data_IF_567723202709
#
_entry.id   IF_567723202709
#
_cell.length_a   1.000
_cell.length_b   1.000
_cell.length_c   1.000
_cell.angle_alpha   90.00
_cell.angle_beta   90.00
_cell.angle_gamma   90.00
#
_symmetry.space_group_name_H-M   'P 1'
#
loop_
_entity.id
_entity.type
_entity.pdbx_description
1 polymer ?
#
# COMPACT_ATOMS: atom_id res chain seq x y z
N UNK A 1 36.26 26.20 17.67
CA UNK A 1 36.45 25.11 18.47
C UNK A 1 36.72 24.11 17.43
N UNK A 2 38.11 23.75 16.89
CA UNK A 2 38.64 22.46 16.71
C UNK A 2 39.69 22.22 17.46
N UNK A 3 40.28 22.95 18.71
CA UNK A 3 41.28 22.44 19.15
C UNK A 3 40.67 21.53 20.60
N UNK A 4 39.33 21.34 20.80
CA UNK A 4 38.48 20.77 21.78
C UNK A 4 38.99 19.25 21.30
N UNK A 5 38.20 19.02 20.35
CA UNK A 5 38.23 17.57 19.13
C UNK A 5 39.48 16.65 19.55
N UNK A 6 40.66 17.74 19.58
CA UNK A 6 41.79 16.91 19.39
C UNK A 6 42.13 16.66 20.59
N UNK A 7 42.23 16.93 21.88
CA UNK A 7 42.19 16.85 23.25
C UNK A 7 41.87 15.63 23.21
N UNK A 8 40.50 15.31 22.67
CA UNK A 8 39.71 14.47 23.60
C UNK A 8 40.24 13.13 22.88
N UNK A 9 40.60 13.05 21.60
CA UNK A 9 41.29 11.88 20.92
C UNK A 9 42.64 11.37 21.25
N UNK A 10 43.67 12.25 21.59
CA UNK A 10 44.85 11.57 22.32
C UNK A 10 44.65 11.20 23.88
N UNK A 11 43.43 11.99 24.61
CA UNK A 11 43.24 10.90 26.25
C UNK A 11 42.57 9.77 25.83
N UNK A 12 41.80 9.58 24.43
CA UNK A 12 40.93 8.44 24.54
C UNK A 12 42.35 7.14 24.02
N UNK A 13 43.25 7.53 23.27
CA UNK A 13 44.58 6.69 23.09
C UNK A 13 45.65 6.09 24.33
N UNK A 14 46.04 7.12 25.50
CA UNK A 14 46.30 6.92 26.23
C UNK A 14 45.64 6.04 27.59
N UNK A 15 43.98 6.20 27.75
CA UNK A 15 43.01 5.16 28.13
C UNK A 15 43.33 4.13 28.21
N UNK A 16 43.45 3.48 26.77
CA UNK A 16 43.19 1.96 25.80
C UNK A 16 45.14 1.31 26.09
N UNK A 17 45.87 1.96 26.28
CA UNK A 17 47.34 1.81 26.37
C UNK A 17 47.22 1.41 28.12
N UNK A 18 46.68 1.86 29.36
CA UNK A 18 46.55 1.29 30.10
C UNK A 18 45.90 0.87 31.01
N UNK A 19 44.87 0.04 30.08
CA UNK A 19 43.79 -1.16 30.51
C UNK A 19 44.50 -2.11 29.21
N UNK A 20 45.50 -3.19 29.70
CA UNK A 20 45.79 -4.54 28.75
C UNK A 20 44.78 -5.56 28.22
N UNK A 21 44.28 -4.67 27.29
CA UNK A 21 43.71 -5.41 26.32
C UNK A 21 44.59 -6.18 25.36
N UNK A 22 44.90 -7.58 25.76
CA UNK A 22 45.56 -7.88 24.67
C UNK A 22 45.47 -8.65 23.44
N UNK A 23 46.02 -8.27 22.17
CA UNK A 23 46.08 -7.92 21.02
C UNK A 23 45.43 -9.08 20.28
N UNK A 24 45.00 -10.34 21.15
CA UNK A 24 44.37 -11.17 20.94
C UNK A 24 42.48 -10.90 21.32
N UNK A 25 42.07 -10.32 22.09
CA UNK A 25 41.12 -9.92 22.75
C UNK A 25 40.24 -9.80 20.99
N UNK A 26 41.45 -8.09 21.07
CA UNK A 26 41.26 -7.47 20.04
C UNK A 26 40.86 -7.54 18.45
N UNK A 27 41.54 -8.81 18.33
CA UNK A 27 41.46 -9.88 17.04
C UNK A 27 39.95 -10.68 17.18
N UNK A 28 39.70 -11.70 18.42
CA UNK A 28 38.54 -11.73 18.83
C UNK A 28 37.26 -11.35 18.36
N UNK A 29 37.34 -9.70 18.91
CA UNK A 29 36.43 -8.97 19.12
C UNK A 29 35.97 -8.60 17.74
N UNK A 30 37.23 -8.49 16.50
CA UNK A 30 37.08 -7.95 14.98
C UNK A 30 36.01 -9.34 14.41
N UNK A 31 36.92 -10.71 14.95
CA UNK A 31 36.12 -11.85 14.26
C UNK A 31 34.62 -12.20 14.32
N UNK A 32 34.43 -11.40 15.76
CA UNK A 32 32.84 -11.80 15.82
C UNK A 32 31.68 -10.52 15.25
N UNK A 33 32.62 -9.32 15.32
CA UNK A 33 32.02 -8.33 14.48
C UNK A 33 31.93 -8.55 12.74
N UNK A 34 32.72 -8.98 12.40
CA UNK A 34 32.68 -9.80 10.97
C UNK A 34 31.48 -10.86 11.16
N UNK A 35 31.58 -11.74 11.77
CA UNK A 35 30.54 -12.48 11.82
C UNK A 35 29.25 -12.28 11.74
N UNK A 36 28.66 -11.21 12.64
CA UNK A 36 27.54 -10.49 13.12
C UNK A 36 27.24 -9.99 11.62
N UNK A 37 28.09 -9.45 11.36
CA UNK A 37 27.55 -8.26 9.96
C UNK A 37 27.07 -9.20 8.80
N UNK A 38 28.00 -10.33 8.59
CA UNK A 38 27.53 -11.49 7.88
C UNK A 38 25.91 -12.30 7.77
N UNK A 39 26.05 -12.22 9.23
CA UNK A 39 24.95 -12.94 10.00
C UNK A 39 23.74 -11.61 9.59
N UNK A 40 23.68 -10.41 9.86
CA UNK A 40 22.72 -9.36 9.54
C UNK A 40 22.48 -9.59 7.60
N UNK A 41 23.37 -9.19 6.73
CA UNK A 41 23.25 -9.36 5.55
C UNK A 41 22.51 -10.46 5.15
N UNK A 42 23.05 -11.99 5.61
CA UNK A 42 22.20 -12.97 5.16
C UNK A 42 20.46 -12.92 5.59
N UNK A 43 20.27 -12.00 7.26
CA UNK A 43 18.91 -11.68 7.31
C UNK A 43 18.56 -10.72 6.35
N UNK A 44 18.80 -9.42 6.30
CA UNK A 44 18.45 -8.81 5.64
C UNK A 44 18.41 -8.74 4.30
N UNK A 45 18.90 -10.24 3.81
CA UNK A 45 18.88 -10.59 2.08
C UNK A 45 17.22 -11.77 2.38
N UNK A 46 17.05 -12.52 3.40
CA UNK A 46 15.84 -12.74 3.80
C UNK A 46 14.55 -12.47 3.39
N UNK A 47 14.92 -11.23 4.36
CA UNK A 47 14.37 -10.52 4.38
C UNK A 47 13.36 -9.55 2.99
N UNK A 48 14.23 -9.41 2.68
CA UNK A 48 14.07 -8.71 1.10
C UNK A 48 13.45 -9.75 0.42
N UNK A 49 14.05 -10.98 0.60
CA UNK A 49 13.39 -12.20 -0.70
C UNK A 49 11.65 -12.56 -0.49
N UNK A 50 11.42 -12.36 1.06
CA UNK A 50 9.88 -12.42 1.48
C UNK A 50 9.29 -11.13 1.67
N UNK A 51 9.89 -9.75 1.15
CA UNK A 51 8.86 -8.69 1.00
C UNK A 51 8.56 -8.84 -0.64
N UNK A 52 9.31 -9.74 -1.21
CA UNK A 52 8.70 -9.32 -2.77
C UNK A 52 7.15 -9.48 -3.18
N UNK A 53 6.28 -8.24 -2.92
CA UNK A 53 5.21 -7.88 -3.26
C UNK A 53 4.96 -8.32 -4.87
N UNK A 54 3.61 -8.97 -5.47
CA UNK A 54 4.08 -9.39 -6.56
C UNK A 54 3.74 -7.95 -7.44
N UNK A 55 3.42 -7.82 -8.26
CA UNK A 55 3.86 -6.75 -9.06
C UNK A 55 1.85 -6.84 -10.13
N UNK A 56 1.05 -6.46 -9.33
CA UNK A 56 -0.40 -6.74 -10.17
C UNK A 56 -0.81 -5.44 -10.89
N UNK A 57 -1.41 -5.42 -11.86
CA UNK A 57 -2.51 -4.50 -12.70
C UNK A 57 -3.90 -5.01 -12.49
N UNK A 58 -4.56 -4.02 -12.72
CA UNK A 58 -5.80 -3.99 -12.88
C UNK A 58 -7.03 -3.39 -14.07
N UNK A 59 -7.80 -4.20 -14.11
CA UNK A 59 -8.95 -4.02 -14.93
C UNK A 59 -10.51 -3.95 -14.48
N UNK A 60 -10.68 -3.00 -14.27
CA UNK A 60 -12.04 -2.57 -14.43
C UNK A 60 -12.89 -2.91 -15.37
N UNK A 61 -14.01 -3.63 -15.66
CA UNK A 61 -14.46 -4.07 -16.68
C UNK A 61 -16.43 -4.17 -16.46
N UNK A 62 -17.30 -4.29 -17.70
CA UNK A 62 -18.52 -3.99 -17.51
C UNK A 62 -18.94 -3.55 -16.17
N UNK A 63 -18.69 -1.79 -16.50
CA UNK A 63 -19.48 -1.24 -15.11
C UNK A 63 -20.40 -0.98 -15.64
N UNK A 64 -21.81 -0.96 -14.76
CA UNK A 64 -22.87 -0.71 -14.83
C UNK A 64 -23.60 0.04 -13.31
N UNK A 65 -24.56 1.31 -14.20
CA UNK A 65 -24.62 1.99 -12.99
C UNK A 65 -26.28 2.23 -12.91
N UNK A 66 -27.06 1.96 -11.75
CA UNK A 66 -28.32 2.24 -11.66
C UNK A 66 -28.54 3.24 -10.45
N UNK A 67 -30.08 3.99 -11.24
CA UNK A 67 -30.16 4.73 -9.80
C UNK A 67 -31.85 4.34 -9.09
N UNK A 68 -31.46 3.52 -8.30
CA UNK A 68 -32.96 3.47 -7.39
C UNK A 68 -33.86 4.34 -6.58
N UNK A 69 -35.03 4.96 -7.26
CA UNK A 69 -35.95 5.73 -6.45
C UNK A 69 -36.14 4.54 -5.35
N UNK A 70 -36.01 5.20 -4.22
CA UNK A 70 -36.54 4.88 -2.81
C UNK A 70 -37.48 6.20 -2.28
N UNK A 71 -38.29 5.37 -1.04
CA UNK A 71 -39.34 6.70 -0.73
C UNK A 71 -38.56 7.99 0.02
N UNK A 72 -37.44 7.62 0.64
CA UNK A 72 -36.92 8.51 1.70
C UNK A 72 -35.71 9.64 0.73
N UNK A 73 -34.60 8.07 0.34
CA UNK A 73 -33.49 8.88 -0.38
C UNK A 73 -32.91 7.56 -2.01
N UNK A 74 -32.95 8.31 -2.49
CA UNK A 74 -32.29 7.49 -4.19
C UNK A 74 -31.23 6.84 -4.22
N UNK A 75 -30.74 5.68 -4.12
CA UNK A 75 -29.38 5.25 -4.22
C UNK A 75 -29.02 4.88 -5.09
N UNK A 76 -27.93 5.48 -5.59
CA UNK A 76 -26.77 4.84 -6.78
C UNK A 76 -26.08 3.50 -6.47
N UNK A 77 -26.22 2.68 -6.96
CA UNK A 77 -25.49 1.16 -7.33
C UNK A 77 -24.29 1.21 -8.13
N UNK A 78 -23.62 0.80 -7.91
CA UNK A 78 -22.41 0.79 -8.99
C UNK A 78 -21.81 -0.72 -9.27
N UNK A 79 -21.89 -1.26 -10.00
CA UNK A 79 -21.60 -2.47 -10.56
C UNK A 79 -20.52 -2.66 -11.45
N UNK A 80 -19.27 -3.38 -10.94
CA UNK A 80 -18.58 -3.81 -11.95
C UNK A 80 -17.49 -5.37 -12.00
N UNK A 81 -16.68 -5.98 -12.59
CA UNK A 81 -16.30 -6.83 -12.66
C UNK A 81 -14.68 -6.22 -12.89
N UNK A 82 -13.59 -6.68 -11.55
CA UNK A 82 -12.31 -6.56 -11.04
C UNK A 82 -11.73 -7.67 -11.80
N UNK A 83 -10.72 -7.10 -12.49
CA UNK A 83 -9.65 -8.74 -12.94
C UNK A 83 -8.91 -8.03 -12.78
N UNK A 84 -7.28 -8.86 -11.55
CA UNK A 84 -5.98 -8.70 -11.29
C UNK A 84 -5.22 -9.29 -12.40
N UNK A 85 -4.11 -9.01 -12.86
CA UNK A 85 -3.38 -9.50 -13.96
C UNK A 85 -1.83 -9.47 -13.19
N UNK A 86 -0.67 -10.23 -13.49
CA UNK A 86 0.73 -10.09 -12.99
C UNK A 86 1.24 -11.34 -13.42
N UNK A 87 2.73 -11.79 -13.19
CA UNK A 87 3.13 -12.57 -13.13
C UNK A 87 3.18 -13.60 -12.08
N UNK A 88 2.46 -13.62 -10.74
CA UNK A 88 2.46 -14.36 -9.89
C UNK A 88 0.88 -13.36 -9.11
N UNK A 89 -0.17 -14.07 -9.63
CA UNK A 89 -1.62 -13.14 -9.23
C UNK A 89 -2.19 -14.21 -7.81
N UNK A 90 -2.07 -14.05 -6.61
CA UNK A 90 -2.19 -14.59 -5.32
C UNK A 90 -3.53 -15.27 -5.50
N UNK A 91 -3.84 -16.67 -4.83
CA UNK A 91 -5.03 -17.09 -5.12
C UNK A 91 -6.26 -16.28 -4.15
N UNK A 92 -5.92 -15.79 -3.04
CA UNK A 92 -6.72 -15.34 -2.57
C UNK A 92 -6.14 -13.72 -2.15
N UNK A 93 -6.80 -12.71 -2.23
CA UNK A 93 -6.38 -11.56 -1.69
C UNK A 93 -7.55 -10.23 -1.57
N UNK A 94 -7.26 -9.13 -0.97
CA UNK A 94 -8.39 -7.99 -0.80
C UNK A 94 -8.08 -7.04 -1.35
N UNK A 95 -8.94 -6.11 -1.99
CA UNK A 95 -8.91 -5.04 -2.53
C UNK A 95 -9.95 -3.84 -2.06
N UNK A 96 -8.85 -2.61 -1.51
CA UNK A 96 -9.84 -1.43 -1.04
C UNK A 96 -10.40 -1.02 -2.49
N UNK A 97 -11.80 -0.46 -2.73
CA UNK A 97 -12.40 0.20 -3.83
C UNK A 97 -12.98 1.05 -3.07
N UNK A 98 -13.64 2.63 -4.16
CA UNK A 98 -13.65 3.24 -3.88
C UNK A 98 -14.37 3.70 -4.85
N UNK A 99 -15.72 4.10 -4.34
CA UNK A 99 -16.98 4.88 -5.24
C UNK A 99 -17.08 5.72 -4.78
N UNK A 100 -16.48 7.28 -5.46
CA UNK A 100 -16.74 8.53 -5.48
C UNK A 100 -17.89 8.99 -6.59
N UNK A 101 -19.16 9.75 -5.86
CA UNK A 101 -20.33 10.46 -6.15
C UNK A 101 -20.31 12.18 -6.13
N UNK A 102 -20.12 13.19 -7.19
CA UNK A 102 -20.12 14.36 -7.24
C UNK A 102 -21.47 14.72 -7.97
N UNK A 103 -22.59 15.34 -7.37
CA UNK A 103 -23.93 15.85 -8.25
C UNK A 103 -23.29 17.36 -8.07
N UNK A 104 -22.57 18.41 -9.43
CA UNK A 104 -22.38 19.39 -9.15
C UNK A 104 -23.65 20.06 -9.37
N UNK A 105 -24.47 20.00 -9.71
CA UNK A 105 -25.87 21.09 -9.27
C UNK A 105 -26.66 21.05 -7.96
N UNK A 106 -26.08 20.41 -6.75
CA UNK A 106 -25.98 20.62 -5.49
C UNK A 106 -25.23 20.97 -4.84
N UNK A 107 -23.91 20.81 -4.98
CA UNK A 107 -22.80 21.18 -4.59
C UNK A 107 -22.58 19.41 -3.82
N UNK A 108 -22.85 18.60 -3.87
CA UNK A 108 -22.70 17.45 -3.49
C UNK A 108 -21.62 16.28 -3.84
N UNK A 109 -20.98 15.83 -2.79
CA UNK A 109 -19.48 15.02 -3.17
C UNK A 109 -19.79 14.25 -2.05
N UNK A 110 -19.44 12.70 -2.39
CA UNK A 110 -19.85 11.53 -1.28
C UNK A 110 -18.49 10.40 -1.80
N UNK A 111 -18.00 10.20 -1.33
CA UNK A 111 -16.94 8.87 -1.06
C UNK A 111 -17.44 7.68 0.06
N UNK A 112 -17.37 6.70 -0.72
CA UNK A 112 -17.95 4.93 -0.34
C UNK A 112 -16.34 4.48 -0.53
N UNK A 113 -16.21 3.67 0.73
CA UNK A 113 -14.66 3.01 0.28
C UNK A 113 -14.98 1.26 1.15
N UNK A 114 -15.06 0.35 0.49
CA UNK A 114 -15.22 -1.04 0.45
C UNK A 114 -14.21 -1.93 0.49
N UNK A 115 -13.57 -2.80 1.23
CA UNK A 115 -13.00 -4.27 0.52
C UNK A 115 -13.54 -4.87 0.31
N UNK A 116 -13.18 -5.53 -1.04
CA UNK A 116 -13.51 -7.19 -1.79
C UNK A 116 -12.96 -8.02 -1.38
N UNK A 117 -12.41 -8.96 -1.57
CA UNK A 117 -12.12 -10.35 -2.37
C UNK A 117 -11.74 -10.45 -3.17
N UNK A 118 -11.02 -11.13 -3.92
CA UNK A 118 -10.49 -11.38 -4.83
C UNK A 118 -10.36 -12.92 -4.89
N UNK A 119 -10.28 -13.19 -6.06
CA UNK A 119 -10.32 -14.89 -5.83
C UNK A 119 -9.98 -15.24 -7.35
N UNK A 120 -9.23 -16.14 -7.50
CA UNK A 120 -8.25 -16.36 -8.57
C UNK A 120 -7.75 -14.89 -9.72
N UNK A 121 -7.87 -13.82 -8.94
CA UNK A 121 -7.31 -12.40 -9.92
C UNK A 121 -8.89 -11.64 -10.19
N UNK A 122 -10.00 -12.65 -9.71
CA UNK A 122 -11.17 -11.84 -9.91
C UNK A 122 -12.15 -11.68 -8.92
N UNK A 123 -12.68 -10.97 -9.25
CA UNK A 123 -14.19 -9.92 -8.16
C UNK A 123 -15.14 -9.14 -8.59
N UNK A 124 -16.09 -9.40 -8.06
CA UNK A 124 -17.70 -8.82 -8.63
C UNK A 124 -17.95 -7.32 -7.74
N UNK A 125 -17.80 -6.18 -7.96
CA UNK A 125 -17.73 -5.62 -6.75
C UNK A 125 -19.04 -4.94 -7.38
N UNK A 126 -19.68 -4.08 -6.05
CA UNK A 126 -20.77 -3.47 -5.85
C UNK A 126 -20.92 -2.78 -4.80
N UNK A 127 -21.01 -1.32 -4.87
CA UNK A 127 -21.04 -0.30 -3.77
C UNK A 127 -22.22 0.63 -4.39
N UNK A 128 -22.55 0.91 -3.50
CA UNK A 128 -23.97 1.88 -3.43
C UNK A 128 -23.55 3.41 -2.75
N UNK A 129 -24.57 3.78 -3.44
CA UNK A 129 -23.92 5.58 -2.41
C UNK A 129 -25.16 6.34 -2.55
N UNK A 130 -25.85 6.48 -1.31
CA UNK A 130 -27.58 7.09 -1.32
C UNK A 130 -27.24 8.80 -2.00
N UNK A 131 -27.88 9.13 -2.87
CA UNK A 131 -27.85 10.72 -3.45
C UNK A 131 -28.65 11.74 -2.56
N UNK A 132 -28.63 12.71 -3.22
CA UNK A 132 -28.87 14.00 -2.42
C UNK A 132 -30.38 14.34 -2.50
N UNK A 133 -30.57 14.46 -3.42
CA UNK A 133 -32.39 14.24 -4.64
C UNK A 133 -32.86 13.42 -4.98
N UNK A 134 -34.08 13.78 -5.65
CA UNK A 134 -34.53 12.30 -6.18
C UNK A 134 -34.61 12.96 -7.83
N UNK A 135 -35.08 12.75 -8.52
CA UNK A 135 -35.22 12.15 -10.44
C UNK A 135 -33.67 13.02 -10.95
N UNK A 136 -32.23 12.34 -10.33
CA UNK A 136 -31.39 12.33 -10.75
C UNK A 136 -30.89 11.36 -11.57
N UNK A 137 -30.57 11.88 -13.21
CA UNK A 137 -30.55 10.91 -13.96
C UNK A 137 -28.78 10.72 -14.11
N UNK A 138 -28.15 9.74 -15.02
CA UNK A 138 -26.75 9.39 -14.34
C UNK A 138 -25.59 10.64 -15.28
N UNK A 139 -26.05 11.43 -16.49
CA UNK A 139 -25.74 12.52 -16.67
C UNK A 139 -25.33 14.09 -15.51
N UNK A 140 -26.50 13.64 -15.22
CA UNK A 140 -25.80 15.23 -13.83
C UNK A 140 -25.23 14.83 -12.78
N UNK A 141 -24.56 12.86 -12.82
CA UNK A 141 -23.89 12.31 -11.87
C UNK A 141 -22.32 12.05 -12.29
N UNK A 142 -21.39 13.00 -11.45
CA UNK A 142 -19.70 12.34 -12.13
C UNK A 142 -19.64 11.04 -10.81
N UNK A 143 -19.28 10.17 -11.39
CA UNK A 143 -19.22 8.43 -11.18
C UNK A 143 -17.94 8.36 -11.21
N UNK A 144 -16.65 7.84 -9.76
CA UNK A 144 -15.60 7.61 -10.01
C UNK A 144 -15.44 6.09 -9.12
N UNK A 145 -15.35 5.57 -9.45
CA UNK A 145 -15.00 3.88 -9.22
C UNK A 145 -13.47 3.22 -9.29
N UNK A 146 -12.60 3.06 -8.67
CA UNK A 146 -11.28 2.70 -8.36
C UNK A 146 -10.79 1.96 -7.51
N UNK A 147 -10.00 1.26 -8.10
CA UNK A 147 -9.20 0.10 -6.77
C UNK A 147 -8.23 1.33 -6.56
N UNK A 148 -8.56 1.23 -4.86
CA UNK A 148 -7.27 1.92 -4.44
C UNK A 148 -5.79 1.30 -4.15
N UNK A 149 -6.31 0.49 -3.01
CA UNK A 149 -5.01 -0.62 -2.24
C UNK A 149 -5.44 -2.31 -2.53
N UNK A 150 -4.04 -2.64 -2.45
CA UNK A 150 -4.38 -4.41 -2.07
C UNK A 150 -3.09 -4.84 -1.21
N UNK A 151 -3.95 -6.05 -0.68
CA UNK A 151 -2.69 -6.30 0.34
C UNK A 151 -1.50 -6.10 1.39
N UNK A 152 -2.08 -5.90 2.06
CA UNK A 152 -1.43 -5.29 3.17
C UNK A 152 -0.90 -3.82 3.00
N UNK A 153 -2.09 -2.50 2.58
CA UNK A 153 -1.81 -1.34 2.05
C UNK A 153 -1.02 -1.45 0.95
N UNK A 154 -1.05 -1.95 0.30
CA UNK A 154 -0.09 -1.58 -1.21
C UNK A 154 -0.89 -0.96 -2.02
N UNK A 155 -0.07 0.73 -2.42
CA UNK A 155 -0.99 1.11 -2.98
C UNK A 155 -0.85 1.03 -4.78
N UNK A 156 -2.11 1.19 -5.20
CA UNK A 156 -2.74 0.75 -6.49
C UNK A 156 -2.39 2.19 -7.01
N UNK A 157 -1.36 2.53 -8.31
CA UNK A 157 -1.39 3.37 -8.91
C UNK A 157 -2.20 3.42 -10.23
N UNK A 158 -2.26 5.01 -10.32
CA UNK A 158 -3.41 5.27 -11.62
C UNK A 158 -3.26 4.31 -13.01
N UNK A 159 -1.76 4.61 -13.07
CA UNK A 159 -1.71 3.56 -14.61
C UNK A 159 -1.89 1.62 -14.57
N UNK A 160 -1.90 1.54 -12.98
CA UNK A 160 -1.69 0.31 -13.63
C UNK A 160 -3.58 -0.05 -13.18
N UNK A 161 -4.25 0.80 -13.57
CA UNK A 161 -5.86 0.30 -13.31
C UNK A 161 -6.35 1.01 -14.78
N UNK A 162 -6.95 -0.17 -15.79
CA UNK A 162 -7.60 0.00 -16.44
C UNK A 162 -8.88 -0.20 -17.08
N UNK A 163 -9.82 0.71 -17.47
CA UNK A 163 -11.16 1.01 -17.62
C UNK A 163 -11.64 0.09 -19.28
N UNK A 164 -12.58 -0.68 -18.82
CA UNK A 164 -13.22 -1.62 -20.23
C UNK A 164 -14.69 -1.52 -20.38
#
# INVERSE_FOLDING_TARGET
>A
MITLRRMMAGLLTLVLAGCGADAGEVAELKARLIQQEQAQLQLEQRLHALEQVPELSFVISRQDVTIEEQMFQPLLRSSARLLAMGQEVPQTFYVDMLLQVEVPSEDFSAINRQVFPVFDGKSQIELMQPLPIHGLSEKDIKITLRPMNWYGSNRIEPEKVTYR
#
